data_IF_215023910451
#
_entry.id   IF_215023910451
#
_cell.length_a   1.000
_cell.length_b   1.000
_cell.length_c   1.000
_cell.angle_alpha   90.00
_cell.angle_beta   90.00
_cell.angle_gamma   90.00
#
_symmetry.space_group_name_H-M   'P 1'
#
loop_
_entity.id
_entity.type
_entity.pdbx_description
1 polymer ?
#
# COMPACT_ATOMS: atom_id res chain seq x y z
N UNK A 1 61.09 -53.36 15.12
CA UNK A 1 60.05 -53.44 15.14
C UNK A 1 59.20 -52.59 16.33
N UNK A 2 59.11 -51.71 16.64
CA UNK A 2 58.54 -50.70 17.73
C UNK A 2 57.82 -49.72 17.54
N UNK A 3 56.69 -49.56 16.44
CA UNK A 3 56.66 -47.59 16.43
C UNK A 3 55.25 -48.01 16.04
N UNK A 4 53.72 -48.80 16.80
CA UNK A 4 52.83 -48.69 16.03
C UNK A 4 51.93 -49.09 17.09
N UNK A 5 51.82 -48.54 18.36
CA UNK A 5 50.96 -49.00 19.40
C UNK A 5 50.56 -47.72 20.39
N UNK A 6 50.51 -46.46 19.87
CA UNK A 6 50.25 -45.36 20.23
C UNK A 6 49.06 -44.15 19.08
N UNK A 7 47.99 -44.91 18.61
CA UNK A 7 47.33 -44.25 17.71
C UNK A 7 45.95 -44.88 18.05
N UNK A 8 45.23 -45.86 18.89
CA UNK A 8 44.10 -46.34 19.26
C UNK A 8 43.62 -46.02 20.77
N UNK A 9 44.20 -44.88 21.39
CA UNK A 9 43.44 -44.49 22.44
C UNK A 9 43.36 -43.32 22.77
N UNK A 10 42.95 -42.25 21.32
CA UNK A 10 42.53 -41.02 21.26
C UNK A 10 40.85 -40.94 20.62
N UNK A 11 40.30 -42.20 20.35
CA UNK A 11 39.04 -42.39 19.39
C UNK A 11 37.63 -42.89 20.49
N UNK A 12 38.16 -42.86 21.81
CA UNK A 12 37.42 -43.60 22.74
C UNK A 12 36.71 -42.58 23.75
N UNK A 13 36.86 -41.04 23.29
CA UNK A 13 36.57 -39.77 24.28
C UNK A 13 35.71 -39.18 23.20
N UNK A 14 34.93 -39.39 22.32
CA UNK A 14 34.16 -38.64 21.47
C UNK A 14 32.82 -39.75 21.98
N UNK A 15 32.68 -40.56 22.87
CA UNK A 15 31.12 -41.23 23.37
C UNK A 15 30.63 -40.49 24.23
N UNK A 16 29.42 -39.76 23.46
CA UNK A 16 28.36 -39.32 24.31
C UNK A 16 28.40 -38.40 25.52
N UNK A 17 28.50 -37.00 25.01
CA UNK A 17 27.59 -36.26 25.59
C UNK A 17 26.34 -36.04 25.45
N UNK A 18 24.92 -37.47 25.26
CA UNK A 18 24.00 -36.89 25.06
C UNK A 18 22.95 -36.05 25.77
N UNK A 19 23.70 -34.58 25.45
CA UNK A 19 22.89 -34.46 25.86
C UNK A 19 21.45 -33.94 25.89
N UNK A 20 21.12 -34.55 27.35
CA UNK A 20 19.37 -34.61 27.36
C UNK A 20 18.77 -33.23 27.20
N UNK A 21 18.73 -33.02 26.23
CA UNK A 21 18.05 -31.83 25.73
C UNK A 21 16.76 -32.30 25.96
N UNK A 22 16.30 -31.41 26.88
CA UNK A 22 14.70 -31.27 27.67
C UNK A 22 13.84 -30.52 26.60
N UNK A 23 12.66 -32.57 26.38
CA UNK A 23 11.28 -31.92 25.65
C UNK A 23 10.90 -30.46 25.86
N UNK A 24 10.90 -29.71 24.74
CA UNK A 24 10.51 -28.77 24.60
C UNK A 24 9.14 -28.95 24.78
N UNK A 25 8.27 -27.94 25.61
CA UNK A 25 7.04 -27.85 26.05
C UNK A 25 6.47 -27.25 25.05
N UNK A 26 5.12 -27.90 24.00
CA UNK A 26 5.08 -27.29 23.04
C UNK A 26 4.03 -26.13 23.70
N UNK A 27 3.06 -26.43 24.19
CA UNK A 27 2.16 -25.54 24.93
C UNK A 27 2.45 -24.43 25.85
N UNK A 28 3.55 -24.24 26.49
CA UNK A 28 4.85 -23.65 26.82
C UNK A 28 4.94 -22.41 25.95
N UNK A 29 5.67 -23.38 25.13
CA UNK A 29 6.06 -22.16 23.96
C UNK A 29 5.44 -21.30 23.03
N UNK A 30 3.88 -22.21 22.71
CA UNK A 30 2.87 -21.24 22.05
C UNK A 30 2.79 -19.90 23.01
N UNK A 31 2.44 -20.50 24.77
CA UNK A 31 2.25 -19.57 25.07
C UNK A 31 3.17 -18.26 25.47
N UNK A 32 4.12 -18.60 25.27
CA UNK A 32 5.57 -17.68 25.35
C UNK A 32 5.25 -16.85 24.25
N UNK A 33 5.62 -17.28 22.47
CA UNK A 33 5.39 -16.57 21.18
C UNK A 33 3.98 -15.89 21.52
N UNK A 34 2.54 -16.21 22.12
CA UNK A 34 1.54 -15.26 22.14
C UNK A 34 1.81 -13.89 22.85
N UNK A 35 2.11 -14.21 23.85
CA UNK A 35 2.84 -13.06 24.12
C UNK A 35 3.88 -12.10 24.15
N UNK A 36 4.83 -12.44 23.55
CA UNK A 36 6.20 -11.99 22.66
C UNK A 36 5.07 -11.26 21.79
N UNK A 37 5.09 -11.98 20.49
CA UNK A 37 3.43 -11.30 19.96
C UNK A 37 2.98 -9.70 19.84
N UNK A 38 1.91 -10.21 21.19
CA UNK A 38 1.22 -8.75 21.51
C UNK A 38 1.97 -7.94 22.18
N UNK A 39 3.61 -8.26 23.06
CA UNK A 39 5.11 -7.44 23.05
C UNK A 39 5.11 -6.55 21.78
N UNK A 40 5.47 -7.08 20.54
CA UNK A 40 6.10 -6.52 20.05
C UNK A 40 4.81 -5.72 18.82
N UNK A 41 3.61 -6.43 18.68
CA UNK A 41 2.59 -5.58 18.31
C UNK A 41 1.83 -3.95 19.14
N UNK A 42 2.23 -4.22 20.74
CA UNK A 42 2.06 -3.13 21.29
C UNK A 42 3.24 -1.92 20.72
N UNK A 43 4.62 -2.82 20.62
CA UNK A 43 6.22 -1.70 19.91
C UNK A 43 5.53 -1.04 18.91
N UNK A 44 5.14 -1.80 17.82
CA UNK A 44 5.04 -1.08 16.75
C UNK A 44 3.54 -0.40 16.50
N UNK A 45 2.96 0.13 17.52
CA UNK A 45 1.94 0.66 17.68
C UNK A 45 1.81 1.80 17.86
N UNK A 46 2.68 1.83 19.00
CA UNK A 46 2.70 3.54 20.35
C UNK A 46 3.10 4.30 19.41
N UNK A 47 4.19 4.83 18.86
CA UNK A 47 5.02 6.05 18.35
C UNK A 47 4.46 6.13 17.01
N UNK A 48 3.67 5.72 16.17
CA UNK A 48 2.49 6.09 15.16
C UNK A 48 1.17 6.62 15.47
N UNK A 49 0.87 8.06 15.58
CA UNK A 49 -0.11 8.43 15.46
C UNK A 49 -1.66 7.86 14.55
N UNK A 50 -0.63 7.83 13.52
CA UNK A 50 -1.61 7.96 11.92
C UNK A 50 -1.43 6.96 11.07
N UNK A 51 -0.05 5.96 10.99
CA UNK A 51 -0.06 5.99 9.51
C UNK A 51 0.17 3.91 10.14
N UNK A 52 0.50 3.34 11.22
CA UNK A 52 0.24 1.49 11.62
C UNK A 52 -1.16 1.43 11.94
N UNK A 53 -1.93 0.12 11.09
CA UNK A 53 -2.33 -0.18 11.70
C UNK A 53 -1.63 -1.98 11.48
N UNK A 54 -0.70 -1.88 11.53
CA UNK A 54 -0.37 -3.76 11.98
C UNK A 54 -1.26 -4.54 12.24
N UNK A 55 -1.46 -5.55 11.58
CA UNK A 55 -1.49 -6.89 11.79
C UNK A 55 -0.70 -7.28 13.16
N UNK A 56 -1.77 -8.53 13.85
CA UNK A 56 -0.88 -9.37 14.98
C UNK A 56 0.39 -10.25 14.43
N UNK A 57 1.43 -10.07 14.64
CA UNK A 57 2.20 -10.82 13.99
C UNK A 57 2.14 -11.98 14.31
N UNK A 58 2.87 -12.61 13.54
CA UNK A 58 2.58 -14.25 13.29
C UNK A 58 4.04 -14.98 13.72
N UNK A 59 4.25 -15.86 14.85
CA UNK A 59 4.84 -15.97 15.32
C UNK A 59 5.30 -17.85 14.86
N UNK A 60 6.41 -18.26 14.86
CA UNK A 60 6.46 -19.94 13.97
C UNK A 60 7.93 -20.11 14.61
N UNK A 61 8.16 -21.15 15.67
CA UNK A 61 8.72 -21.88 16.28
C UNK A 61 9.49 -22.92 14.96
N UNK A 62 11.10 -23.01 14.61
CA UNK A 62 11.63 -23.90 13.71
C UNK A 62 12.52 -24.70 14.40
N UNK A 63 12.18 -26.10 14.49
CA UNK A 63 13.59 -26.54 15.31
C UNK A 63 14.83 -26.03 14.60
N UNK A 64 16.23 -26.07 15.40
CA UNK A 64 17.57 -26.38 14.76
C UNK A 64 17.64 -24.53 14.03
N UNK A 65 16.29 -23.77 14.02
CA UNK A 65 16.57 -22.41 13.82
C UNK A 65 16.25 -21.88 14.61
N UNK A 66 15.23 -21.53 15.21
CA UNK A 66 14.40 -19.95 16.38
C UNK A 66 13.43 -20.40 15.95
N UNK A 67 12.98 -18.67 16.06
CA UNK A 67 12.01 -18.61 16.45
C UNK A 67 11.54 -17.30 15.18
N UNK A 68 10.55 -16.94 14.34
CA UNK A 68 10.70 -16.24 13.27
C UNK A 68 9.14 -15.51 13.63
N UNK A 69 9.06 -14.35 13.55
CA UNK A 69 8.14 -13.07 13.67
C UNK A 69 7.19 -12.67 12.62
N UNK A 70 6.74 -12.89 11.78
CA UNK A 70 5.93 -12.42 10.15
C UNK A 70 4.99 -11.43 10.71
N UNK A 71 5.59 -10.19 10.12
CA UNK A 71 4.63 -9.03 10.35
C UNK A 71 4.45 -8.40 8.68
N UNK A 72 2.89 -8.92 8.95
CA UNK A 72 2.03 -7.84 7.87
C UNK A 72 2.64 -6.93 7.71
N UNK A 73 3.29 -6.50 6.07
CA UNK A 73 3.08 -4.81 5.98
C UNK A 73 1.61 -4.51 5.16
N UNK A 74 0.38 -4.00 5.91
CA UNK A 74 -0.80 -3.25 5.77
C UNK A 74 -0.38 -2.05 5.88
N UNK A 75 0.79 -1.16 4.94
CA UNK A 75 0.18 0.17 5.26
C UNK A 75 -0.43 0.77 4.35
N UNK A 76 -1.60 1.28 5.17
CA UNK A 76 -2.90 1.48 4.79
C UNK A 76 -2.66 3.49 4.69
N UNK A 77 -2.01 3.87 3.74
CA UNK A 77 -1.84 4.87 3.53
C UNK A 77 -3.15 5.86 3.32
N UNK A 78 -3.40 6.10 4.55
CA UNK A 78 -4.68 7.39 4.92
C UNK A 78 -4.59 8.58 4.28
N UNK A 79 -3.34 8.70 3.71
CA UNK A 79 -3.30 10.29 2.74
C UNK A 79 -3.69 10.43 1.74
N UNK A 80 -4.54 9.11 1.16
CA UNK A 80 -5.08 9.52 -0.32
C UNK A 80 -6.45 9.46 -0.88
N UNK A 81 -7.04 9.52 0.25
CA UNK A 81 -8.48 9.77 0.02
C UNK A 81 -8.84 11.28 0.00
N UNK A 82 -8.67 12.28 0.54
CA UNK A 82 -8.78 13.95 0.57
C UNK A 82 -8.51 14.51 -0.51
N UNK A 83 -7.40 14.08 -1.08
CA UNK A 83 -6.75 15.40 -2.41
C UNK A 83 -7.48 15.17 -3.03
N UNK A 84 -7.40 14.10 -3.85
CA UNK A 84 -7.61 12.98 -4.99
C UNK A 84 -9.26 13.32 -4.85
N UNK A 85 -10.22 12.88 -3.50
CA UNK A 85 -11.60 13.45 -3.93
C UNK A 85 -11.99 15.04 -3.67
N UNK A 86 -10.96 15.54 -3.58
CA UNK A 86 -11.61 17.41 -3.62
C UNK A 86 -11.23 17.43 -5.04
N UNK A 87 -10.18 17.03 -5.77
CA UNK A 87 -10.16 17.30 -6.90
C UNK A 87 -10.83 16.53 -7.55
N UNK A 88 -10.85 15.12 -7.79
CA UNK A 88 -11.92 14.73 -8.64
C UNK A 88 -13.49 15.31 -8.52
N UNK A 89 -13.68 15.84 -7.02
CA UNK A 89 -15.02 16.35 -6.57
C UNK A 89 -15.12 17.58 -7.60
N UNK A 90 -14.11 18.40 -7.78
CA UNK A 90 -14.92 19.41 -8.28
C UNK A 90 -14.19 19.76 -9.90
N UNK A 91 -13.92 18.35 -10.65
CA UNK A 91 -13.89 18.05 -11.84
C UNK A 91 -15.15 17.70 -11.81
N UNK A 92 -15.55 16.52 -11.85
CA UNK A 92 -17.31 16.08 -11.22
C UNK A 92 -17.98 17.22 -11.18
N UNK A 93 -18.21 18.37 -10.37
CA UNK A 93 -18.91 19.43 -10.06
C UNK A 93 -18.57 20.17 -11.54
N UNK A 94 -17.59 20.38 -12.06
CA UNK A 94 -17.71 21.26 -13.10
C UNK A 94 -18.26 20.77 -14.84
N UNK A 95 -18.11 19.15 -14.48
CA UNK A 95 -18.70 17.96 -15.92
C UNK A 95 -20.10 18.51 -15.09
N UNK A 96 -20.57 17.99 -14.16
CA UNK A 96 -22.24 18.45 -13.84
C UNK A 96 -22.86 19.65 -14.15
N UNK A 97 -22.27 21.29 -13.88
CA UNK A 97 -22.44 22.11 -14.50
C UNK A 97 -22.35 22.60 -15.74
N UNK A 98 -21.51 21.72 -16.80
CA UNK A 98 -21.71 21.98 -18.10
C UNK A 98 -22.45 20.92 -18.76
N UNK A 99 -23.04 19.78 -18.24
CA UNK A 99 -24.06 18.74 -18.68
C UNK A 99 -25.39 19.72 -18.66
N UNK A 100 -25.55 20.34 -17.47
CA UNK A 100 -27.18 21.10 -17.28
C UNK A 100 -26.80 22.53 -17.71
N UNK A 101 -25.94 22.71 -18.20
CA UNK A 101 -26.12 23.81 -18.82
C UNK A 101 -26.10 23.75 -20.50
N UNK A 102 -25.36 22.17 -21.32
CA UNK A 102 -25.80 22.12 -22.05
C UNK A 102 -27.29 21.70 -22.50
N UNK A 103 -27.47 20.96 -21.44
CA UNK A 103 -29.03 20.32 -21.92
C UNK A 103 -30.21 22.09 -21.68
N UNK A 104 -29.93 23.13 -20.80
CA UNK A 104 -30.70 23.97 -21.02
C UNK A 104 -30.05 24.85 -22.27
N UNK A 105 -29.11 25.04 -23.24
CA UNK A 105 -29.01 25.32 -24.28
C UNK A 105 -29.81 24.60 -25.32
N UNK A 106 -29.79 23.11 -25.33
CA UNK A 106 -30.75 22.09 -25.75
C UNK A 106 -32.08 22.48 -25.73
N UNK A 107 -32.86 22.96 -24.79
CA UNK A 107 -33.90 23.00 -24.33
C UNK A 107 -34.48 24.46 -25.22
N UNK A 108 -34.00 25.40 -24.69
CA UNK A 108 -34.02 26.72 -25.48
C UNK A 108 -33.44 26.56 -26.97
N UNK A 109 -32.83 25.55 -27.29
CA UNK A 109 -33.13 25.63 -28.89
C UNK A 109 -34.16 24.81 -29.42
N UNK A 110 -34.48 23.65 -28.60
CA UNK A 110 -35.85 23.01 -29.11
C UNK A 110 -37.29 24.03 -29.20
N UNK A 111 -37.33 25.26 -28.15
CA UNK A 111 -38.03 26.08 -27.97
C UNK A 111 -38.42 27.35 -29.30
N UNK A 112 -36.81 27.40 -29.72
CA UNK A 112 -37.13 28.26 -30.81
C UNK A 112 -37.29 27.76 -32.39
N UNK A 113 -37.06 26.11 -32.22
CA UNK A 113 -37.17 25.70 -33.08
C UNK A 113 -38.88 25.39 -33.57
N UNK A 114 -39.63 25.26 -32.50
CA UNK A 114 -41.13 25.16 -32.61
C UNK A 114 -41.25 26.39 -32.97
N UNK A 115 -40.70 27.18 -32.07
CA UNK A 115 -41.55 29.02 -32.62
C UNK A 115 -41.85 28.95 -34.23
N UNK A 116 -40.20 28.96 -34.44
CA UNK A 116 -39.51 28.86 -36.12
C UNK A 116 -41.00 28.15 -37.04
N UNK A 117 -41.13 26.55 -36.79
CA UNK A 117 -41.86 25.67 -36.96
C UNK A 117 -43.87 26.48 -37.29
N UNK A 118 -43.83 27.04 -35.80
CA UNK A 118 -45.32 27.86 -35.76
C UNK A 118 -45.25 29.03 -37.07
N UNK A 119 -44.25 29.86 -36.62
CA UNK A 119 -43.89 31.03 -37.74
C UNK A 119 -44.38 30.33 -39.39
N UNK A 120 -43.41 29.58 -40.12
CA UNK A 120 -43.75 28.83 -40.67
C UNK A 120 -44.99 28.40 -41.51
N UNK A 121 -45.62 27.44 -40.20
CA UNK A 121 -47.05 27.14 -40.23
C UNK A 121 -48.05 28.51 -41.05
N UNK A 122 -48.14 29.49 -40.05
CA UNK A 122 -49.19 30.99 -40.65
C UNK A 122 -48.64 31.37 -41.85
N UNK A 123 -46.91 31.34 -42.34
CA UNK A 123 -46.68 31.92 -43.35
C UNK A 123 -47.39 31.00 -44.48
N UNK A 124 -47.43 29.62 -44.41
CA UNK A 124 -47.81 28.75 -45.32
C UNK A 124 -49.18 28.61 -45.75
N UNK A 125 -50.04 29.42 -44.19
CA UNK A 125 -51.52 29.55 -44.55
C UNK A 125 -51.75 30.49 -45.07
N UNK A 126 -51.17 31.76 -44.35
CA UNK A 126 -51.12 32.76 -45.66
C UNK A 126 -51.26 33.10 -46.99
N UNK A 127 -50.10 32.20 -47.42
CA UNK A 127 -49.79 31.55 -49.09
C UNK A 127 -50.94 31.05 -49.51
N UNK A 128 -51.43 30.15 -49.33
CA UNK A 128 -52.45 29.52 -49.78
C UNK A 128 -54.30 30.09 -49.66
N UNK A 129 -54.32 31.50 -48.56
CA UNK A 129 -55.21 32.59 -48.74
C UNK A 129 -55.15 33.13 -49.97
N UNK A 130 -53.82 32.90 -50.52
CA UNK A 130 -53.40 34.03 -51.28
C UNK A 130 -53.39 33.29 -52.65
N UNK A 131 -53.10 32.23 -53.18
CA UNK A 131 -53.33 31.14 -54.25
C UNK A 131 -54.70 31.13 -54.52
N UNK A 132 -55.92 30.88 -54.02
CA UNK A 132 -57.51 31.74 -55.07
C UNK A 132 -57.56 32.64 -55.65
N UNK A 133 -56.50 33.55 -55.73
CA UNK A 133 -56.63 35.01 -56.43
C UNK A 133 -55.50 35.02 -57.38
N UNK A 134 -55.78 33.92 -58.34
CA UNK A 134 -54.73 33.27 -59.46
C UNK A 134 -53.50 34.75 -60.06
N UNK A 135 -52.18 34.48 -59.32
CA UNK A 135 -51.16 35.29 -59.73
C UNK A 135 -50.25 34.60 -59.55
N UNK A 136 -49.25 34.24 -60.11
CA UNK A 136 -47.73 33.60 -59.85
C UNK A 136 -46.86 33.99 -59.40
N UNK A 137 -46.54 33.45 -58.03
CA UNK A 137 -45.77 34.28 -57.30
C UNK A 137 -44.04 33.14 -56.89
N UNK A 138 -43.11 33.87 -57.42
CA UNK A 138 -41.83 33.08 -57.05
C UNK A 138 -41.84 33.04 -55.46
N UNK A 139 -41.26 31.32 -55.47
CA UNK A 139 -41.34 30.73 -54.64
C UNK A 139 -39.45 30.82 -53.30
N UNK A 140 -39.60 31.55 -52.82
CA UNK A 140 -38.08 31.65 -52.10
C UNK A 140 -37.93 30.41 -51.06
N UNK A 141 -36.33 29.85 -51.50
CA UNK A 141 -36.32 28.65 -50.45
C UNK A 141 -36.11 28.55 -49.45
N UNK A 142 -36.81 27.80 -48.89
CA UNK A 142 -36.89 27.29 -47.09
C UNK A 142 -35.38 27.09 -46.70
N UNK A 143 -35.57 27.86 -45.46
CA UNK A 143 -34.63 28.10 -44.44
C UNK A 143 -33.86 26.71 -44.08
N UNK A 144 -32.09 26.71 -44.06
CA UNK A 144 -31.34 25.57 -43.69
C UNK A 144 -31.83 24.72 -42.89
N UNK A 145 -31.95 23.62 -42.76
CA UNK A 145 -31.95 22.54 -41.23
C UNK A 145 -30.67 22.91 -40.75
N UNK A 146 -30.52 23.49 -39.80
CA UNK A 146 -29.41 24.15 -38.71
C UNK A 146 -28.97 22.32 -37.92
N UNK A 147 -28.14 21.91 -38.43
CA UNK A 147 -27.50 20.31 -37.61
C UNK A 147 -26.91 21.25 -36.74
N UNK A 148 -27.32 19.67 -35.55
CA UNK A 148 -27.16 19.95 -34.53
C UNK A 148 -25.17 19.54 -34.31
N UNK A 149 -24.65 20.82 -33.74
CA UNK A 149 -23.38 19.46 -33.98
C UNK A 149 -22.97 18.32 -32.98
N UNK A 150 -22.64 17.63 -33.58
CA UNK A 150 -21.49 16.56 -32.96
C UNK A 150 -20.96 17.54 -31.81
N UNK A 151 -21.10 17.54 -30.15
CA UNK A 151 -20.02 18.20 -29.83
C UNK A 151 -19.30 17.62 -29.04
N UNK A 152 -18.06 17.01 -29.65
CA UNK A 152 -17.11 16.16 -29.07
C UNK A 152 -16.47 17.34 -27.95
N UNK A 153 -16.86 17.05 -26.45
CA UNK A 153 -16.42 17.72 -25.45
C UNK A 153 -14.88 16.86 -25.60
N UNK A 154 -13.95 17.86 -25.58
CA UNK A 154 -12.39 17.84 -25.69
C UNK A 154 -12.17 18.29 -23.83
N UNK A 155 -12.33 17.70 -23.40
CA UNK A 155 -11.93 17.86 -22.36
C UNK A 155 -10.12 17.64 -21.60
N UNK A 156 -10.19 19.52 -21.87
CA UNK A 156 -8.18 19.38 -22.03
C UNK A 156 -7.98 19.54 -20.39
N UNK A 157 -7.75 18.29 -19.69
CA UNK A 157 -6.73 18.24 -18.65
C UNK A 157 -5.86 18.63 -18.52
N UNK A 158 -5.51 19.78 -17.72
CA UNK A 158 -4.07 20.52 -17.75
C UNK A 158 -3.12 19.65 -16.87
N UNK A 159 -2.57 18.55 -17.80
CA UNK A 159 -1.73 17.63 -17.52
C UNK A 159 -0.16 17.86 -16.70
N UNK A 160 0.08 19.20 -17.10
CA UNK A 160 1.40 19.84 -15.83
C UNK A 160 1.01 20.03 -14.53
N UNK A 161 -0.07 20.63 -14.06
CA UNK A 161 -0.30 20.78 -12.52
C UNK A 161 -0.67 19.09 -12.14
N UNK A 162 -0.87 18.04 -12.92
CA UNK A 162 -0.88 16.76 -12.09
C UNK A 162 0.37 15.87 -12.25
N UNK A 163 1.17 16.57 -13.08
CA UNK A 163 2.37 15.94 -12.77
C UNK A 163 3.24 16.50 -11.19
N UNK A 164 3.29 18.10 -11.61
CA UNK A 164 4.00 18.49 -9.92
C UNK A 164 2.98 17.89 -8.53
N UNK A 165 1.82 17.87 -8.82
CA UNK A 165 1.09 17.20 -7.52
C UNK A 165 1.35 15.56 -7.24
N UNK A 166 1.92 14.97 -8.56
CA UNK A 166 2.04 13.95 -8.53
C UNK A 166 3.72 13.17 -7.64
N UNK A 167 4.42 14.42 -8.24
CA UNK A 167 6.49 14.52 -7.63
C UNK A 167 5.77 14.62 -6.41
N UNK A 168 5.16 15.82 -5.50
CA UNK A 168 5.00 15.84 -4.45
C UNK A 168 4.54 15.07 -3.33
N UNK A 169 3.63 14.29 -3.95
CA UNK A 169 2.59 12.84 -3.49
C UNK A 169 4.09 11.91 -3.14
N UNK A 170 5.27 11.84 -4.69
CA UNK A 170 6.28 10.35 -4.55
C UNK A 170 7.14 10.88 -3.24
N UNK A 171 7.35 12.21 -3.52
CA UNK A 171 8.07 12.34 -2.41
C UNK A 171 7.85 12.67 -1.11
N UNK A 172 6.39 12.73 -0.34
CA UNK A 172 5.99 12.36 1.06
C UNK A 172 5.47 10.86 1.11
N UNK A 173 5.36 10.02 0.56
CA UNK A 173 5.33 8.56 0.36
C UNK A 173 7.23 8.11 0.73
N UNK A 174 7.85 8.93 0.00
CA UNK A 174 8.96 8.42 0.02
C UNK A 174 9.36 8.59 1.82
N UNK A 175 9.12 10.17 2.13
CA UNK A 175 9.66 10.32 3.25
C UNK A 175 8.64 9.77 4.67
N UNK A 176 7.04 8.98 4.27
CA UNK A 176 6.50 8.39 5.38
C UNK A 176 7.28 7.19 5.08
N UNK A 177 7.61 6.35 4.05
CA UNK A 177 8.30 5.07 4.25
C UNK A 177 9.78 5.09 4.86
N UNK A 178 10.62 5.92 4.89
CA UNK A 178 11.61 6.41 5.24
C UNK A 178 11.35 5.83 7.01
N UNK A 179 10.47 7.04 7.67
CA UNK A 179 9.93 7.20 8.73
C UNK A 179 9.47 6.00 9.63
N UNK A 180 8.63 5.14 8.78
CA UNK A 180 8.40 3.78 9.00
C UNK A 180 9.08 3.06 9.07
N UNK A 181 10.29 2.85 8.50
CA UNK A 181 11.37 1.83 8.41
C UNK A 181 11.86 2.15 9.64
N UNK A 182 12.49 3.42 10.21
CA UNK A 182 13.09 3.69 11.37
C UNK A 182 11.95 3.49 12.85
N UNK A 183 11.25 3.64 12.66
CA UNK A 183 9.87 3.25 13.91
C UNK A 183 10.18 1.79 13.84
N UNK A 184 10.12 1.45 12.77
CA UNK A 184 10.24 -0.23 12.88
C UNK A 184 11.17 -1.27 12.86
N UNK A 185 12.51 -0.57 13.00
CA UNK A 185 13.93 -0.84 12.98
C UNK A 185 14.04 -0.67 14.83
N UNK A 186 13.24 0.56 15.27
CA UNK A 186 13.68 0.99 16.78
C UNK A 186 12.54 -0.03 17.60
N UNK A 187 11.37 -0.27 16.90
CA UNK A 187 10.44 -1.75 17.69
C UNK A 187 11.53 -2.84 17.44
N UNK A 188 11.92 -3.53 16.00
CA UNK A 188 12.89 -4.76 16.25
C UNK A 188 13.81 -4.46 17.31
N UNK A 189 14.70 -3.59 17.56
CA UNK A 189 15.54 -3.51 18.57
C UNK A 189 15.42 -3.58 19.58
N UNK A 190 14.17 -2.59 20.01
CA UNK A 190 13.77 -2.97 21.50
C UNK A 190 13.11 -4.19 21.69
N UNK A 191 12.15 -4.71 21.13
CA UNK A 191 11.99 -6.37 21.10
C UNK A 191 13.09 -7.32 21.56
N UNK A 192 14.29 -7.19 20.67
CA UNK A 192 15.30 -8.39 20.70
C UNK A 192 16.14 -7.65 21.48
N UNK A 193 16.20 -6.88 22.02
CA UNK A 193 17.16 -6.37 23.26
C UNK A 193 16.65 -6.84 24.47
N UNK A 194 15.09 -6.54 24.76
CA UNK A 194 14.29 -6.24 25.92
C UNK A 194 13.74 -7.17 26.75
N UNK A 195 12.94 -7.93 25.17
CA UNK A 195 11.74 -8.77 25.44
C UNK A 195 12.27 -10.06 24.84
N UNK A 196 12.91 -10.24 24.15
CA UNK A 196 13.20 -11.58 23.37
C UNK A 196 13.38 -12.97 24.26
N UNK A 197 13.77 -12.29 25.72
CA UNK A 197 13.84 -13.83 27.03
C UNK A 197 12.48 -14.07 27.33
N UNK A 198 11.35 -13.31 26.62
CA UNK A 198 9.84 -13.55 26.70
C UNK A 198 9.71 -14.93 26.48
N UNK A 199 10.58 -15.54 25.43
CA UNK A 199 10.75 -16.88 24.54
C UNK A 199 12.48 -17.85 25.51
N UNK A 200 11.43 -17.99 26.82
CA UNK A 200 12.40 -18.93 27.43
C UNK A 200 13.04 -20.21 27.07
N UNK A 201 12.14 -20.75 26.14
CA UNK A 201 13.01 -22.29 25.85
C UNK A 201 13.62 -22.46 24.94
N UNK A 202 13.91 -21.06 24.21
CA UNK A 202 15.40 -20.94 23.10
C UNK A 202 16.39 -21.94 23.34
N UNK A 203 17.30 -22.31 22.73
CA UNK A 203 18.13 -22.86 22.80
C UNK A 203 19.56 -21.84 22.60
N UNK A 204 20.79 -21.17 23.19
CA UNK A 204 21.91 -20.55 22.43
C UNK A 204 21.86 -20.45 21.53
N UNK A 205 21.86 -21.49 20.52
CA UNK A 205 22.26 -21.96 19.13
C UNK A 205 21.17 -21.06 18.75
N UNK A 206 19.62 -21.14 18.70
CA UNK A 206 18.23 -20.76 18.07
C UNK A 206 18.91 -19.10 17.73
N UNK A 207 17.93 -18.46 16.97
CA UNK A 207 17.87 -17.25 16.53
C UNK A 207 16.41 -17.05 16.80
N UNK A 208 16.21 -15.69 16.88
CA UNK A 208 14.95 -14.95 16.70
C UNK A 208 15.21 -13.87 15.05
N UNK A 209 14.16 -14.42 14.13
CA UNK A 209 14.28 -13.37 13.14
C UNK A 209 12.59 -12.71 13.19
N UNK A 210 12.59 -11.07 13.40
CA UNK A 210 11.89 -10.76 12.61
C UNK A 210 11.56 -9.84 11.03
N UNK A 211 10.60 -9.91 10.74
CA UNK A 211 10.47 -9.62 8.75
C UNK A 211 9.33 -9.16 8.70
N UNK A 212 9.45 -8.15 8.06
CA UNK A 212 8.14 -8.03 7.04
C UNK A 212 7.89 -8.70 6.23
N UNK A 213 6.27 -9.29 6.16
CA UNK A 213 5.76 -9.50 4.42
C UNK A 213 5.20 -8.55 3.98
N UNK A 214 5.68 -8.03 2.72
CA UNK A 214 4.57 -7.07 1.86
C UNK A 214 3.21 -8.04 1.44
N UNK A 215 1.91 -7.63 1.58
CA UNK A 215 0.94 -8.44 1.18
C UNK A 215 0.67 -7.87 -0.55
N UNK A 216 0.74 -8.92 -1.53
CA UNK A 216 1.11 -8.51 -2.78
C UNK A 216 -0.21 -7.53 -3.36
N UNK A 217 -1.23 -7.44 -2.51
CA UNK A 217 -2.16 -6.94 -2.74
C UNK A 217 -2.43 -5.40 -2.73
N UNK A 218 -1.36 -4.74 -2.53
CA UNK A 218 -1.64 -3.26 -1.77
C UNK A 218 -1.33 -2.47 -3.15
N UNK A 219 -3.16 -2.13 -4.10
CA UNK A 219 -3.24 -1.98 -5.24
C UNK A 219 -3.66 -0.37 -4.61
N UNK A 220 -2.73 0.55 -5.54
CA UNK A 220 -2.88 2.22 -5.17
C UNK A 220 -4.02 2.86 -6.59
N UNK A 221 -5.58 2.61 -5.98
CA UNK A 221 -6.37 2.94 -7.10
C UNK A 221 -6.56 4.51 -7.02
N UNK A 222 -5.47 5.43 -7.92
CA UNK A 222 -6.24 6.35 -8.42
C UNK A 222 -6.63 6.72 -9.71
N UNK A 223 -7.99 7.50 -9.83
CA UNK A 223 -8.69 7.17 -11.35
C UNK A 223 -8.97 6.26 -11.74
N UNK A 224 -9.35 4.90 -11.32
CA UNK A 224 -9.70 3.66 -11.75
C UNK A 224 -8.61 3.19 -12.52
N UNK A 225 -7.24 3.29 -12.54
CA UNK A 225 -6.07 3.25 -13.23
C UNK A 225 -4.85 2.59 -12.53
N UNK A 226 -4.96 1.27 -12.51
CA UNK A 226 -3.63 0.86 -11.71
C UNK A 226 -2.20 1.69 -11.48
N UNK A 227 -1.64 2.03 -10.62
CA UNK A 227 -0.20 2.85 -10.76
C UNK A 227 0.87 1.80 -10.64
N UNK A 228 0.35 0.48 -10.63
CA UNK A 228 1.91 -0.39 -10.55
C UNK A 228 2.37 -0.98 -9.21
N UNK A 229 2.41 -1.61 -8.67
CA UNK A 229 3.17 -1.90 -7.32
C UNK A 229 4.23 -0.84 -6.85
N UNK A 230 3.79 -0.31 -5.94
CA UNK A 230 4.73 0.90 -5.33
C UNK A 230 5.88 -0.12 -4.70
N UNK A 231 7.39 -0.56 -4.80
CA UNK A 231 8.12 -1.19 -4.35
C UNK A 231 8.09 -1.40 -2.67
N UNK A 232 7.48 -2.42 -2.02
CA UNK A 232 8.25 -2.11 -0.45
C UNK A 232 9.28 -2.65 0.09
N UNK A 233 9.67 -1.72 0.98
CA UNK A 233 11.33 -1.96 1.47
C UNK A 233 10.61 -3.36 2.60
N UNK A 234 11.41 -4.29 1.89
CA UNK A 234 11.05 -5.28 3.81
C UNK A 234 12.42 -5.25 4.33
N UNK A 235 12.22 -5.12 5.62
CA UNK A 235 12.98 -4.89 6.71
C UNK A 235 12.86 -6.30 7.46
N UNK A 236 14.14 -6.88 7.87
CA UNK A 236 14.18 -7.80 8.84
C UNK A 236 15.52 -7.57 9.81
N UNK A 237 15.34 -8.22 10.80
CA UNK A 237 16.40 -8.44 11.80
C UNK A 237 16.27 -9.80 12.23
N UNK A 238 18.12 -10.16 12.70
CA UNK A 238 18.10 -11.30 12.91
C UNK A 238 19.10 -10.67 14.45
N UNK A 239 18.89 -12.22 14.99
CA UNK A 239 19.44 -11.96 16.42
C UNK A 239 19.85 -13.56 17.03
N UNK A 240 21.17 -13.57 17.71
CA UNK A 240 21.29 -15.10 18.02
C UNK A 240 20.59 -14.63 19.72
N UNK A 241 20.41 -15.86 20.49
CA UNK A 241 19.37 -16.38 21.47
C UNK A 241 20.67 -16.09 22.61
N UNK A 242 22.04 -16.54 22.33
CA UNK A 242 23.20 -16.81 23.18
C UNK A 242 23.40 -15.43 23.17
N UNK A 243 23.70 -14.63 22.08
CA UNK A 243 24.14 -13.00 22.62
C UNK A 243 22.99 -12.22 23.38
N UNK A 244 21.71 -12.30 23.39
CA UNK A 244 20.73 -11.77 24.92
C UNK A 244 21.27 -12.37 26.19
N UNK A 245 21.84 -14.02 25.63
CA UNK A 245 21.80 -14.16 27.01
C UNK A 245 23.29 -14.20 27.78
N UNK A 246 24.31 -13.89 26.81
CA UNK A 246 25.11 -12.68 27.35
C UNK A 246 25.31 -11.42 27.86
N UNK A 247 24.21 -11.24 27.23
CA UNK A 247 24.05 -9.47 28.18
C UNK A 247 23.50 -9.70 28.82
N UNK A 248 21.81 -10.78 29.23
CA UNK A 248 21.17 -11.08 30.88
C UNK A 248 22.41 -11.21 31.88
N UNK A 249 23.60 -11.93 31.39
CA UNK A 249 24.70 -12.86 32.16
C UNK A 249 26.08 -11.05 32.21
N UNK A 250 25.86 -10.10 31.65
CA UNK A 250 26.27 -8.93 32.12
C UNK A 250 27.63 -9.03 31.34
N UNK A 251 27.85 -9.56 30.25
CA UNK A 251 29.29 -9.97 29.12
C UNK A 251 29.29 -9.35 28.58
N UNK A 252 27.92 -8.82 27.88
CA UNK A 252 27.90 -8.18 26.87
C UNK A 252 27.16 -6.79 27.46
N UNK A 253 27.40 -5.61 26.41
CA UNK A 253 26.60 -4.10 27.23
C UNK A 253 25.82 -3.98 26.10
N UNK A 254 24.91 -3.34 26.50
CA UNK A 254 23.32 -3.31 25.54
C UNK A 254 24.01 -2.61 24.38
N UNK A 255 24.85 -1.74 24.05
CA UNK A 255 25.19 -1.34 22.64
C UNK A 255 26.16 -2.54 21.86
N UNK A 256 26.62 -3.94 22.51
CA UNK A 256 27.68 -4.41 21.94
C UNK A 256 26.66 -5.55 21.45
N UNK A 257 25.26 -5.45 22.08
CA UNK A 257 23.82 -6.28 21.47
C UNK A 257 23.52 -5.88 20.36
N UNK A 258 23.10 -4.76 20.69
CA UNK A 258 22.60 -3.83 19.16
C UNK A 258 23.61 -4.27 17.99
N UNK A 259 24.65 -4.12 18.19
CA UNK A 259 25.92 -4.31 17.18
C UNK A 259 25.68 -5.55 16.71
N UNK A 260 25.09 -6.33 17.48
CA UNK A 260 25.13 -7.60 16.90
C UNK A 260 23.79 -8.40 16.30
N UNK A 261 22.75 -7.06 16.50
CA UNK A 261 21.44 -7.35 15.31
C UNK A 261 21.98 -7.38 14.18
N UNK A 262 21.76 -8.25 13.05
CA UNK A 262 21.70 -7.99 11.71
C UNK A 262 20.41 -7.88 11.03
N UNK A 263 20.53 -5.83 10.76
CA UNK A 263 19.40 -5.67 10.04
C UNK A 263 19.63 -6.35 8.05
N UNK A 264 18.73 -6.10 7.71
CA UNK A 264 18.74 -6.63 6.45
C UNK A 264 17.43 -5.86 5.49
N UNK A 265 17.78 -4.85 4.61
CA UNK A 265 16.97 -4.40 3.88
C UNK A 265 17.12 -5.20 2.68
N UNK A 266 15.72 -5.46 2.31
CA UNK A 266 15.74 -5.95 0.50
C UNK A 266 15.27 -4.79 0.35
N UNK A 267 15.27 -3.78 -0.76
CA UNK A 267 14.29 -3.31 -1.74
C UNK A 267 14.86 -4.37 -2.78
N UNK A 268 12.99 -4.24 -3.05
CA UNK A 268 13.26 -5.23 -4.17
C UNK A 268 13.56 -4.87 -5.84
N UNK A 269 14.72 -4.21 -6.01
CA UNK A 269 14.82 -3.80 -7.17
C UNK A 269 15.05 -4.94 -8.43
N UNK A 270 13.29 -5.11 -8.65
CA UNK A 270 13.24 -6.23 -9.89
C UNK A 270 14.44 -5.63 -11.25
N UNK A 271 15.23 -6.91 -11.99
CA UNK A 271 15.41 -7.00 -12.56
C UNK A 271 14.77 -6.89 -14.03
#
# INVERSE_FOLDING_TARGET
>A
MKRITTFILIMAMVAGSATSYAQMDEAKMDRDLRVASGVLASLMNNDSEHLFRGGEPEANYVDGFGVIFTIEDNMVFKYNYRIQWEAAREAQREASRALKDMQYAKRDAERAQRDAEREQRELEKEQDMHKDKGNVVIVEPAPPIVAVPDVDVDVNVDWEDTEEKMLEFEEKIEEANEEFNENLREAFETFLVDYSQLIGQLKPTDKILLTTKSNDNFVFYVGGEDYGNVEKSRLSAEMLVKDHKDYEAGKLSRDKLIDKIKFVENAEMER
#
